data_IF_322913428643
#
_entry.id   IF_322913428643
#
_cell.length_a   1.000
_cell.length_b   1.000
_cell.length_c   1.000
_cell.angle_alpha   90.00
_cell.angle_beta   90.00
_cell.angle_gamma   90.00
#
_symmetry.space_group_name_H-M   'P 1'
#
loop_
_entity.id
_entity.type
_entity.pdbx_description
1 polymer ?
#
# COMPACT_ATOMS: atom_id res chain seq x y z
N UNK A 1 -11.78 -7.66 -38.93
CA UNK A 1 -11.13 -6.32 -39.66
C UNK A 1 -11.66 -4.99 -38.84
N UNK A 2 -12.71 -4.72 -39.05
CA UNK A 2 -13.39 -3.46 -38.24
C UNK A 2 -13.38 -3.32 -36.81
N UNK A 3 -13.67 -4.34 -36.11
CA UNK A 3 -13.80 -4.93 -34.75
C UNK A 3 -12.30 -5.54 -34.41
N UNK A 4 -11.14 -5.71 -35.21
CA UNK A 4 -9.78 -5.61 -34.62
C UNK A 4 -9.12 -4.48 -34.17
N UNK A 5 -9.69 -3.58 -34.97
CA UNK A 5 -8.88 -2.37 -35.16
C UNK A 5 -9.64 -1.05 -34.37
N UNK A 6 -10.81 -1.39 -33.97
CA UNK A 6 -10.95 -0.63 -32.73
C UNK A 6 -10.69 -1.10 -31.42
N UNK A 7 -10.84 -2.48 -31.72
CA UNK A 7 -10.18 -3.11 -29.93
C UNK A 7 -8.60 -2.80 -29.93
N UNK A 8 -7.94 -2.54 -31.11
CA UNK A 8 -6.72 -2.12 -30.92
C UNK A 8 -6.24 -0.76 -30.28
N UNK A 9 -7.04 -0.04 -30.99
CA UNK A 9 -7.17 1.41 -30.65
C UNK A 9 -7.73 1.70 -29.51
N UNK A 10 -8.71 1.09 -29.07
CA UNK A 10 -8.95 1.14 -27.64
C UNK A 10 -7.68 0.19 -26.51
N UNK A 11 -7.31 -0.52 -27.06
CA UNK A 11 -5.94 -1.08 -26.17
C UNK A 11 -4.93 -0.27 -25.99
N UNK A 12 -4.45 0.64 -27.04
CA UNK A 12 -3.49 1.54 -27.24
C UNK A 12 -3.60 2.61 -26.38
N UNK A 13 -4.89 2.95 -26.85
CA UNK A 13 -5.62 4.28 -25.92
C UNK A 13 -5.28 4.17 -24.18
N UNK A 14 -6.05 3.41 -23.68
CA UNK A 14 -5.98 2.77 -22.53
C UNK A 14 -4.94 2.28 -21.75
N UNK A 15 -3.60 2.07 -22.97
CA UNK A 15 -2.15 1.48 -22.41
C UNK A 15 -1.38 2.92 -21.99
N UNK A 16 -2.08 3.99 -22.81
CA UNK A 16 -1.14 5.63 -22.72
C UNK A 16 -1.65 5.95 -21.60
N UNK A 17 -3.43 5.77 -21.36
CA UNK A 17 -4.07 6.21 -20.42
C UNK A 17 -3.49 5.77 -18.80
N UNK A 18 -3.40 4.63 -18.85
CA UNK A 18 -2.73 3.62 -17.65
C UNK A 18 -1.36 4.18 -17.41
N UNK A 19 0.00 4.49 -17.90
CA UNK A 19 0.94 4.96 -17.67
C UNK A 19 1.01 6.11 -17.31
N UNK A 20 0.28 7.15 -17.28
CA UNK A 20 0.07 8.57 -16.21
C UNK A 20 -0.57 8.47 -15.36
N UNK A 21 0.91 8.82 -14.42
CA UNK A 21 0.91 8.72 -13.05
C UNK A 21 -0.68 9.40 -12.09
N UNK A 22 -0.98 10.86 -12.72
CA UNK A 22 -2.35 11.31 -12.39
C UNK A 22 -3.93 10.69 -12.57
N UNK A 23 -3.94 9.77 -13.52
CA UNK A 23 -4.74 8.93 -13.65
C UNK A 23 -4.89 7.73 -13.08
N UNK A 24 -3.70 6.82 -12.66
CA UNK A 24 -3.46 5.80 -11.88
C UNK A 24 -4.16 6.44 -10.33
N UNK A 25 -3.31 7.36 -10.21
CA UNK A 25 -3.73 8.19 -8.76
C UNK A 25 -5.04 8.39 -8.60
N UNK A 26 -5.83 9.09 -9.77
CA UNK A 26 -7.53 9.38 -9.60
C UNK A 26 -8.27 8.04 -9.26
N UNK A 27 -7.78 6.83 -9.95
CA UNK A 27 -8.30 5.63 -10.10
C UNK A 27 -8.17 4.84 -8.62
N UNK A 28 -6.93 4.98 -8.01
CA UNK A 28 -6.99 4.34 -6.87
C UNK A 28 -7.21 5.18 -5.64
N UNK A 29 -7.60 6.44 -6.18
CA UNK A 29 -8.58 7.43 -4.63
C UNK A 29 -9.85 7.29 -5.26
N UNK A 30 -10.70 7.08 -6.01
CA UNK A 30 -11.98 6.68 -5.98
C UNK A 30 -12.10 5.53 -5.47
N UNK A 31 -11.48 4.19 -5.86
CA UNK A 31 -11.57 2.67 -5.51
C UNK A 31 -11.49 3.03 -3.96
N UNK A 32 -10.39 4.06 -3.62
CA UNK A 32 -10.40 4.24 -1.79
C UNK A 32 -11.53 4.64 -1.65
N UNK A 33 -12.09 5.85 -1.48
CA UNK A 33 -13.49 6.75 -1.11
C UNK A 33 -14.16 5.39 -1.34
N UNK A 34 -14.64 4.27 -2.87
CA UNK A 34 -15.31 3.49 -2.64
C UNK A 34 -15.54 2.60 -1.97
N UNK A 35 -14.46 1.79 -1.24
CA UNK A 35 -13.73 0.99 -0.39
C UNK A 35 -14.06 1.35 1.13
N UNK A 36 -13.93 2.52 1.40
CA UNK A 36 -14.19 2.72 2.41
C UNK A 36 -15.84 3.55 2.59
N UNK A 37 -16.51 3.96 2.00
CA UNK A 37 -18.37 3.93 1.58
C UNK A 37 -18.97 2.56 2.22
N UNK A 38 -17.94 1.23 1.87
CA UNK A 38 -18.09 0.09 2.31
C UNK A 38 -17.79 -0.70 3.34
N UNK A 39 -16.89 -0.31 3.73
CA UNK A 39 -16.11 0.16 4.90
C UNK A 39 -16.64 0.55 6.49
N UNK A 40 -16.91 1.70 6.38
CA UNK A 40 -17.61 2.48 7.32
C UNK A 40 -19.14 1.53 7.65
N UNK A 41 -20.00 1.55 6.64
CA UNK A 41 -21.12 0.16 7.30
C UNK A 41 -20.62 -0.80 7.90
N UNK A 42 -19.79 -1.27 7.81
CA UNK A 42 -19.42 -2.35 8.39
C UNK A 42 -18.99 -1.89 10.07
N UNK A 43 -18.93 -0.50 10.59
CA UNK A 43 -18.59 -0.22 11.39
C UNK A 43 -16.86 0.57 11.30
N UNK A 44 -16.19 0.14 10.78
CA UNK A 44 -14.57 0.65 10.44
C UNK A 44 -14.69 1.99 11.35
N UNK A 45 -13.29 2.44 11.84
CA UNK A 45 -13.18 3.57 11.82
C UNK A 45 -13.18 5.09 11.23
N UNK A 46 -13.24 5.97 11.26
CA UNK A 46 -12.96 7.21 9.95
C UNK A 46 -12.33 6.46 9.17
N UNK A 47 -12.12 7.38 8.15
CA UNK A 47 -10.86 7.11 6.85
C UNK A 47 -10.30 5.49 6.78
N UNK A 48 -11.23 4.24 7.15
CA UNK A 48 -11.09 2.98 7.01
C UNK A 48 -10.96 2.33 5.67
N UNK A 49 -9.90 2.13 4.98
CA UNK A 49 -9.84 1.19 3.48
C UNK A 49 -8.42 0.78 3.43
N UNK A 50 -7.67 0.15 2.13
CA UNK A 50 -6.77 -0.58 2.55
C UNK A 50 -5.33 -0.05 2.62
N UNK A 51 -5.25 -0.72 3.81
CA UNK A 51 -4.07 -0.32 5.06
C UNK A 51 -3.38 -1.37 5.02
N UNK A 52 -2.19 -1.23 4.54
CA UNK A 52 -1.07 -2.46 4.83
C UNK A 52 -0.56 -2.33 6.34
N UNK A 53 -0.37 -1.56 6.75
CA UNK A 53 -0.06 -1.23 7.93
C UNK A 53 -0.88 -1.33 9.20
N UNK A 54 -1.88 -1.03 9.04
CA UNK A 54 -2.89 -1.35 9.99
C UNK A 54 -3.32 -2.32 10.06
N UNK A 55 -3.79 -3.27 8.99
CA UNK A 55 -3.91 -4.46 8.69
C UNK A 55 -3.24 -5.39 9.07
N UNK A 56 -1.80 -5.43 8.69
CA UNK A 56 -0.79 -6.17 9.52
C UNK A 56 -0.97 -5.78 10.86
N UNK A 57 -0.67 -4.71 11.69
CA UNK A 57 -1.11 -4.83 13.33
C UNK A 57 -2.54 -5.22 13.28
N UNK A 58 -3.45 -5.16 12.52
CA UNK A 58 -4.72 -6.09 12.99
C UNK A 58 -4.49 -7.59 13.30
N UNK A 59 -4.03 -8.00 11.89
CA UNK A 59 -3.52 -9.85 11.63
C UNK A 59 -2.35 -9.71 12.92
N UNK A 60 -1.37 -9.19 13.33
CA UNK A 60 -0.15 -9.42 14.17
C UNK A 60 -0.55 -9.46 16.09
N UNK A 61 -1.72 -8.55 16.08
CA UNK A 61 -2.44 -8.63 17.23
C UNK A 61 -3.44 -9.83 17.25
N UNK A 62 -4.20 -10.04 16.51
CA UNK A 62 -5.46 -11.16 16.55
C UNK A 62 -4.55 -12.59 16.81
N UNK A 63 -3.60 -12.67 16.28
CA UNK A 63 -2.92 -13.75 16.44
C UNK A 63 -2.16 -14.21 17.82
N UNK A 64 -1.64 -13.04 18.19
CA UNK A 64 -0.76 -13.18 19.71
C UNK A 64 -2.47 -12.98 20.73
N UNK A 65 -3.42 -12.30 20.12
CA UNK A 65 -4.64 -12.47 20.97
C UNK A 65 -5.37 -14.01 20.99
N UNK A 66 -5.18 -14.90 20.16
CA UNK A 66 -5.57 -16.30 19.82
C UNK A 66 -4.14 -16.59 20.40
N UNK A 67 -3.24 -16.55 20.32
CA UNK A 67 -1.82 -17.48 21.19
C UNK A 67 -1.42 -17.18 21.99
N UNK A 68 -1.53 -16.01 22.79
CA UNK A 68 -0.99 -15.50 24.09
C UNK A 68 -2.27 -14.93 25.29
N UNK A 69 -3.58 -15.92 24.71
CA UNK A 69 -4.81 -14.83 25.57
C UNK A 69 -4.63 -13.55 26.00
N UNK A 70 -3.80 -12.41 25.32
CA UNK A 70 -3.81 -11.08 25.69
C UNK A 70 -5.23 -10.37 24.79
N UNK A 71 -5.36 -9.79 25.39
CA UNK A 71 -6.57 -8.64 24.58
C UNK A 71 -6.19 -7.47 24.19
N UNK A 72 -5.04 -7.72 23.28
CA UNK A 72 -4.72 -6.19 22.29
C UNK A 72 -5.41 -5.87 21.65
N UNK A 73 -5.51 -4.46 21.31
CA UNK A 73 -6.68 -3.59 20.20
C UNK A 73 -6.51 -4.46 19.04
N UNK A 74 -8.02 -4.66 18.66
CA UNK A 74 -8.18 -5.20 17.23
C UNK A 74 -9.33 -3.64 16.82
N UNK A 75 -9.23 -3.40 15.46
CA UNK A 75 -10.42 -1.84 14.71
C UNK A 75 -11.55 -3.77 15.34
N UNK A 76 -12.85 -2.62 15.11
CA UNK A 76 -14.36 -3.92 14.94
C UNK A 76 -14.11 -4.51 13.97
N UNK A 77 -13.66 -4.03 12.60
CA UNK A 77 -13.88 -4.60 11.72
C UNK A 77 -13.16 -6.12 11.57
N UNK A 78 -12.00 -5.53 12.26
CA UNK A 78 -11.08 -6.79 11.82
C UNK A 78 -11.05 -7.89 13.26
N UNK A 79 -12.22 -7.80 13.87
CA UNK A 79 -12.92 -9.07 14.59
C UNK A 79 -13.47 -10.23 13.93
N UNK A 80 -14.38 -10.23 12.43
CA UNK A 80 -14.31 -10.94 11.79
C UNK A 80 -13.10 -11.53 11.78
N UNK A 81 -12.03 -11.61 11.86
CA UNK A 81 -10.68 -12.41 11.50
C UNK A 81 -10.39 -12.81 10.08
N UNK A 82 -11.42 -12.49 9.21
CA UNK A 82 -11.03 -12.72 7.52
C UNK A 82 -10.58 -11.79 6.81
N UNK A 83 -10.95 -10.66 7.11
CA UNK A 83 -10.77 -9.69 6.09
C UNK A 83 -9.49 -8.81 6.13
N UNK A 84 -8.52 -8.86 7.16
CA UNK A 84 -7.35 -8.09 7.26
C UNK A 84 -6.25 -9.18 6.49
N UNK A 85 -6.49 -10.30 7.13
CA UNK A 85 -5.95 -11.10 6.71
C UNK A 85 -5.95 -11.09 4.52
N UNK A 86 -7.81 -11.43 4.26
CA UNK A 86 -7.29 -11.40 3.02
C UNK A 86 -6.60 -10.16 2.28
N UNK A 87 -6.67 -8.68 3.01
CA UNK A 87 -5.61 -7.74 2.25
C UNK A 87 -4.76 -8.12 2.08
N UNK A 88 -3.47 -8.33 3.22
CA UNK A 88 -1.87 -8.43 2.85
C UNK A 88 -1.95 -9.48 2.26
N UNK A 89 -2.50 -10.76 2.55
CA UNK A 89 -2.64 -12.13 1.55
C UNK A 89 -3.04 -11.77 0.23
N UNK A 90 -4.02 -11.26 0.26
CA UNK A 90 -4.42 -10.54 -1.43
C UNK A 90 -3.45 -9.85 -2.12
N UNK A 91 -2.59 -8.99 -1.48
CA UNK A 91 -1.78 -8.26 -2.69
C UNK A 91 -0.75 -8.70 -2.83
N UNK A 92 -0.26 -9.71 -2.02
CA UNK A 92 0.58 -10.98 -1.77
C UNK A 92 0.32 -11.81 -3.07
N UNK A 93 -0.64 -12.72 -2.80
CA UNK A 93 -1.07 -13.26 -4.15
C UNK A 93 -1.66 -12.73 -5.27
N UNK A 94 -2.30 -11.64 -5.49
CA UNK A 94 -2.35 -10.89 -6.64
C UNK A 94 -1.63 -10.08 -7.21
N UNK A 95 -0.44 -9.79 -6.62
CA UNK A 95 0.98 -9.33 -6.89
C UNK A 95 1.38 -11.08 -7.54
N UNK A 96 1.81 -11.55 -6.84
CA UNK A 96 2.31 -12.89 -7.64
C UNK A 96 1.22 -13.32 -8.90
N UNK A 97 0.29 -13.49 -8.51
CA UNK A 97 -0.16 -14.20 -9.89
C UNK A 97 0.06 -13.13 -11.41
N UNK A 98 -0.26 -11.67 -10.79
CA UNK A 98 -0.21 -10.31 -12.24
C UNK A 98 1.41 -10.91 -12.66
N UNK A 99 2.82 -10.70 -12.15
CA UNK A 99 4.18 -10.71 -12.15
C UNK A 99 4.23 -12.15 -12.57
N UNK A 100 3.61 -13.09 -12.62
CA UNK A 100 3.52 -14.24 -12.91
C UNK A 100 3.04 -14.52 -14.52
N UNK A 101 1.67 -14.03 -14.94
CA UNK A 101 0.82 -13.43 -15.98
C UNK A 101 1.29 -12.99 -17.10
N UNK A 102 2.66 -11.88 -16.76
CA UNK A 102 3.44 -11.22 -17.18
C UNK A 102 5.08 -11.21 -18.06
N UNK A 103 5.09 -12.45 -16.80
CA UNK A 103 6.31 -13.12 -17.04
C UNK A 103 7.29 -12.82 -16.61
N UNK A 104 6.95 -11.75 -15.99
CA UNK A 104 8.06 -10.25 -15.06
C UNK A 104 8.56 -11.25 -13.93
N UNK A 105 8.20 -12.50 -12.96
CA UNK A 105 8.54 -12.78 -12.35
C UNK A 105 9.72 -13.01 -11.68
N UNK A 106 11.00 -12.40 -11.43
CA UNK A 106 12.23 -12.98 -10.85
C UNK A 106 12.29 -13.10 -9.80
N UNK A 107 13.14 -14.26 -9.36
CA UNK A 107 13.64 -14.30 -7.51
C UNK A 107 15.12 -13.35 -7.60
N UNK A 108 15.57 -12.38 -6.90
CA UNK A 108 16.38 -11.80 -6.09
C UNK A 108 16.48 -11.84 -4.97
N UNK A 109 18.38 -12.41 -4.59
CA UNK A 109 18.73 -13.34 -3.89
C UNK A 109 19.64 -12.06 -3.51
N UNK A 110 19.41 -11.63 -1.99
CA UNK A 110 19.91 -11.07 -1.23
C UNK A 110 21.18 -11.24 -0.22
N UNK A 111 21.99 -10.46 -0.08
CA UNK A 111 23.05 -10.82 1.03
C UNK A 111 22.68 -10.61 2.08
N UNK A 112 23.12 -11.35 3.41
CA UNK A 112 22.83 -11.70 4.78
C UNK A 112 22.65 -9.99 5.36
N UNK A 113 23.25 -9.18 4.67
CA UNK A 113 23.54 -7.77 5.33
C UNK A 113 22.45 -6.83 4.33
N UNK A 114 21.80 -7.03 3.41
CA UNK A 114 20.65 -6.80 2.86
C UNK A 114 19.44 -6.56 3.48
N UNK A 115 19.18 -8.02 4.16
CA UNK A 115 18.27 -8.53 4.53
C UNK A 115 17.95 -8.37 5.95
N UNK A 116 19.06 -7.91 6.21
CA UNK A 116 19.47 -7.20 7.75
C UNK A 116 19.00 -5.80 7.63
N UNK A 117 19.19 -5.33 6.72
CA UNK A 117 18.81 -3.36 6.08
C UNK A 117 17.09 -3.65 6.12
N UNK A 118 17.26 -4.39 5.31
CA UNK A 118 15.40 -4.83 5.29
C UNK A 118 14.55 -4.82 6.34
N UNK A 119 15.13 -5.52 7.53
CA UNK A 119 14.01 -5.96 8.10
C UNK A 119 14.12 -4.75 9.11
N UNK A 120 15.10 -4.04 9.65
CA UNK A 120 15.33 -3.03 10.47
C UNK A 120 14.42 -1.59 9.61
N UNK A 121 14.69 -1.51 8.56
CA UNK A 121 13.80 -0.86 7.52
C UNK A 121 12.42 -0.76 8.04
N UNK A 122 11.83 -2.21 7.97
CA UNK A 122 10.42 -2.51 8.23
C UNK A 122 10.26 -2.28 9.35
N UNK A 123 10.85 -2.66 10.48
CA UNK A 123 10.67 -2.38 11.64
C UNK A 123 10.31 -0.55 12.01
N UNK A 124 11.14 0.22 11.42
CA UNK A 124 11.21 1.39 11.26
C UNK A 124 9.75 2.17 10.58
N UNK A 125 9.41 1.80 9.50
CA UNK A 125 8.50 1.78 8.41
C UNK A 125 7.09 1.61 9.56
N UNK A 126 7.25 0.45 9.90
CA UNK A 126 5.83 0.10 10.70
C UNK A 126 5.62 0.73 11.74
N UNK A 127 6.57 0.83 12.80
CA UNK A 127 6.47 2.03 13.86
C UNK A 127 6.24 2.99 13.88
N UNK A 128 6.82 3.81 12.50
CA UNK A 128 6.57 5.38 12.26
C UNK A 128 4.86 5.27 11.49
N UNK A 129 4.64 4.03 10.59
CA UNK A 129 3.20 4.36 10.03
C UNK A 129 2.29 4.17 11.24
N UNK A 130 2.65 3.55 12.45
CA UNK A 130 1.56 3.88 13.49
C UNK A 130 1.82 4.93 14.54
N UNK A 131 2.91 5.66 14.79
CA UNK A 131 3.07 7.07 15.21
C UNK A 131 2.05 7.98 14.53
N UNK A 132 2.15 8.27 13.13
CA UNK A 132 1.34 9.10 12.23
C UNK A 132 -0.17 8.53 12.07
N UNK A 133 -0.80 7.57 12.41
CA UNK A 133 -1.98 6.45 12.71
C UNK A 133 -2.39 6.54 10.77
N UNK A 134 -1.32 5.95 10.32
CA UNK A 134 -1.82 5.09 8.95
C UNK A 134 -0.83 4.58 7.99
N UNK A 135 -0.87 4.29 6.87
CA UNK A 135 -0.03 4.12 5.54
C UNK A 135 -0.51 5.33 4.68
N UNK A 136 -0.01 5.67 3.61
CA UNK A 136 -0.57 6.74 2.67
C UNK A 136 -1.57 6.64 2.09
N UNK A 137 -2.42 5.85 1.76
CA UNK A 137 -3.82 5.65 1.67
C UNK A 137 -4.65 6.27 3.25
N UNK A 138 -4.35 5.97 4.05
CA UNK A 138 -5.40 6.17 5.38
C UNK A 138 -4.91 7.42 5.24
N UNK A 139 -3.78 8.25 5.23
CA UNK A 139 -3.19 9.74 5.12
C UNK A 139 -4.02 10.35 4.28
N UNK A 140 -4.26 9.74 3.27
CA UNK A 140 -4.92 10.38 1.87
C UNK A 140 -6.67 10.84 1.90
N UNK A 141 -7.00 9.59 2.88
CA UNK A 141 -8.52 9.54 3.04
C UNK A 141 -8.55 10.40 4.41
N UNK A 142 -8.44 10.48 5.57
CA UNK A 142 -7.87 11.63 6.51
C UNK A 142 -7.84 13.16 5.83
N UNK A 143 -7.13 13.44 4.91
CA UNK A 143 -6.83 14.93 4.59
C UNK A 143 -8.22 14.98 3.65
N UNK A 144 -9.34 14.29 3.17
CA UNK A 144 -10.53 14.37 2.32
C UNK A 144 -11.50 14.71 3.83
N UNK A 145 -10.82 14.00 5.02
CA UNK A 145 -12.07 14.83 5.91
C UNK A 145 -11.86 15.99 6.80
N UNK A 146 -10.41 16.98 6.17
CA UNK A 146 -10.28 17.89 7.09
C UNK A 146 -8.86 17.94 7.70
N UNK A 147 -8.50 16.33 8.62
CA UNK A 147 -7.35 16.19 9.42
C UNK A 147 -6.08 16.91 8.71
N UNK A 148 -5.52 17.76 9.43
CA UNK A 148 -4.24 18.42 9.37
C UNK A 148 -3.17 17.90 9.86
N UNK A 149 -3.09 16.93 10.43
CA UNK A 149 -1.89 16.07 10.90
C UNK A 149 -1.52 14.82 9.48
N UNK A 150 -2.73 14.83 9.22
CA UNK A 150 -2.56 13.96 7.77
C UNK A 150 -1.81 14.37 6.36
N UNK A 151 -2.34 15.66 6.62
CA UNK A 151 -1.94 16.43 5.30
C UNK A 151 -0.10 16.58 5.49
N UNK A 152 0.28 17.07 7.03
CA UNK A 152 1.48 16.99 7.43
C UNK A 152 2.27 15.80 6.91
N UNK A 153 1.59 14.60 7.64
CA UNK A 153 2.25 13.13 7.08
C UNK A 153 2.71 12.84 5.71
N UNK A 154 1.55 13.15 4.58
CA UNK A 154 1.52 13.16 3.33
C UNK A 154 2.89 14.27 2.82
N UNK A 155 2.85 15.60 3.11
CA UNK A 155 3.68 16.57 2.62
C UNK A 155 5.29 15.37 2.99
N UNK A 156 5.34 15.08 4.74
CA UNK A 156 6.57 15.10 5.34
C UNK A 156 7.21 13.69 4.65
N UNK A 157 6.25 12.46 4.34
CA UNK A 157 6.53 11.55 3.40
C UNK A 157 6.90 12.01 1.52
N UNK A 158 6.37 12.51 1.11
CA UNK A 158 6.55 12.69 -0.37
C UNK A 158 8.15 13.25 -0.16
N UNK A 159 8.60 14.28 1.21
CA UNK A 159 9.88 15.20 0.98
C UNK A 159 10.58 14.08 1.22
N UNK A 160 10.91 12.89 2.03
CA UNK A 160 11.45 11.27 2.66
C UNK A 160 11.56 10.56 0.95
N UNK A 161 10.16 10.53 0.98
CA UNK A 161 10.80 9.40 -0.61
C UNK A 161 11.27 10.88 -1.79
N UNK A 162 11.23 11.63 -1.64
CA UNK A 162 11.51 12.70 -3.01
C UNK A 162 13.28 12.55 -2.80
N UNK A 163 14.37 12.70 -1.72
CA UNK A 163 14.93 13.03 -0.55
C UNK A 163 15.96 11.81 -1.12
N UNK A 164 14.97 10.77 -0.65
CA UNK A 164 15.65 9.52 -0.75
C UNK A 164 16.05 8.52 -2.38
N UNK A 165 14.72 8.98 -3.26
CA UNK A 165 14.69 8.88 -4.61
C UNK A 165 16.26 9.74 -5.22
N UNK A 166 16.33 10.92 -4.85
CA UNK A 166 17.83 11.97 -5.28
C UNK A 166 18.63 11.42 -4.49
N UNK A 167 19.30 10.83 -3.54
CA UNK A 167 20.24 10.29 -2.87
C UNK A 167 20.43 9.11 -3.79
N UNK A 168 19.93 8.26 -4.32
CA UNK A 168 20.29 6.68 -4.58
C UNK A 168 20.53 6.87 -5.91
N UNK A 169 19.82 8.21 -6.20
CA UNK A 169 20.00 8.48 -8.09
C UNK A 169 21.33 8.77 -8.24
N UNK A 170 21.79 9.89 -7.51
CA UNK A 170 23.26 10.53 -7.36
C UNK A 170 24.18 9.47 -7.07
N UNK A 171 23.88 8.17 -6.37
CA UNK A 171 24.79 7.14 -5.54
C UNK A 171 24.83 6.14 -6.98
N UNK A 172 24.01 6.10 -7.79
CA UNK A 172 24.38 4.95 -8.94
C UNK A 172 25.16 5.85 -10.12
N UNK A 173 24.65 6.82 -10.12
CA UNK A 173 25.32 7.90 -10.83
C UNK A 173 26.67 7.83 -11.05
N UNK A 174 26.93 8.27 -9.56
CA UNK A 174 28.50 8.00 -9.28
C UNK A 174 29.19 6.59 -9.48
N UNK A 175 28.50 5.59 -9.72
CA UNK A 175 28.80 4.06 -9.55
C UNK A 175 28.81 4.00 -11.25
N UNK A 176 28.66 4.97 -12.07
CA UNK A 176 28.75 4.84 -13.33
C UNK A 176 29.54 5.64 -14.03
N UNK A 177 30.84 6.05 -13.13
CA UNK A 177 31.68 7.59 -13.38
C UNK A 177 33.11 6.21 -12.96
#
# INVERSE_FOLDING_TARGET
MLRDEYSNTIRSTLSLLSRHPAFLGALIGILAACSQALLISAGGPEAYGFCVACHTRDMVNGITNIVAHTDLALAAISKNSLLPVLSVAGVLIGGYIASTFHREHKIRKGTKKEYFIYFIAGVLVLNLAMIFGGCPYRAALRTGYGDLTAVLFIVAMAAGVILGAYLMLKKAEKEAV
#
